data_IF_302585844663
#
_entry.id   IF_302585844663
#
_cell.length_a   1.000
_cell.length_b   1.000
_cell.length_c   1.000
_cell.angle_alpha   90.00
_cell.angle_beta   90.00
_cell.angle_gamma   90.00
#
_symmetry.space_group_name_H-M   'P 1'
#
loop_
_entity.id
_entity.type
_entity.pdbx_description
1 polymer ?
#
# COMPACT_ATOMS: atom_id res chain seq x y z
N UNK A 1 -13.15 2.55 21.56
CA UNK A 1 -13.33 2.47 20.02
C UNK A 1 -12.54 3.64 20.04
N UNK A 2 -11.94 3.89 18.70
CA UNK A 2 -11.19 5.04 18.07
C UNK A 2 -11.39 6.22 17.37
N UNK A 3 -11.61 7.29 17.17
CA UNK A 3 -12.09 8.07 16.05
C UNK A 3 -10.77 8.91 16.06
N UNK A 4 -10.62 9.30 14.78
CA UNK A 4 -9.51 10.63 13.90
C UNK A 4 -10.26 10.48 12.82
N UNK A 5 -9.38 12.22 11.93
CA UNK A 5 -9.31 12.05 10.56
C UNK A 5 -7.98 11.88 10.33
N UNK A 6 -8.09 11.51 8.59
CA UNK A 6 -7.22 11.16 8.81
C UNK A 6 -5.89 12.70 7.95
N UNK A 7 -6.48 13.63 7.58
CA UNK A 7 -5.79 14.75 7.87
C UNK A 7 -4.69 15.33 9.08
N UNK A 8 -4.88 14.67 10.13
CA UNK A 8 -4.37 14.82 11.51
C UNK A 8 -3.39 13.58 11.69
N UNK A 9 -3.02 12.39 10.92
CA UNK A 9 -1.99 11.63 10.52
C UNK A 9 -0.96 12.12 9.39
N UNK A 10 0.43 11.71 9.91
CA UNK A 10 1.40 12.72 9.84
C UNK A 10 1.17 11.38 8.57
N UNK A 11 2.24 12.16 7.04
CA UNK A 11 2.99 10.89 5.79
C UNK A 11 4.18 10.69 6.64
N UNK A 12 4.32 9.35 6.29
CA UNK A 12 5.92 8.62 6.33
C UNK A 12 6.03 8.42 4.89
N UNK A 13 7.21 8.87 4.49
CA UNK A 13 8.22 8.45 3.29
C UNK A 13 8.37 7.04 3.80
N UNK A 14 8.12 6.29 2.75
CA UNK A 14 8.12 4.70 3.04
C UNK A 14 9.35 4.07 1.74
N UNK A 15 9.86 5.77 1.05
CA UNK A 15 11.41 5.34 0.03
C UNK A 15 12.32 4.20 0.81
N UNK A 16 12.67 4.08 2.12
CA UNK A 16 13.71 3.53 2.73
C UNK A 16 13.47 2.03 3.00
N UNK A 17 12.15 1.44 2.74
CA UNK A 17 11.80 0.39 3.24
C UNK A 17 12.20 -0.55 1.96
N UNK A 18 12.23 -0.13 0.63
CA UNK A 18 12.45 -1.18 -0.17
C UNK A 18 13.42 -0.27 -1.22
N UNK A 19 14.53 -1.04 -1.51
CA UNK A 19 15.24 -0.33 -2.33
C UNK A 19 14.82 -0.28 -3.56
N UNK A 20 14.73 1.61 -4.17
CA UNK A 20 13.91 1.81 -5.28
C UNK A 20 12.57 2.13 -5.46
N UNK A 21 11.86 1.99 -3.92
CA UNK A 21 10.69 2.55 -4.12
C UNK A 21 10.78 4.23 -3.80
N UNK A 22 9.76 4.99 -4.48
CA UNK A 22 10.06 6.49 -4.34
C UNK A 22 8.40 6.73 -4.58
N UNK A 23 8.08 8.01 -4.35
CA UNK A 23 7.32 8.84 -4.36
C UNK A 23 5.70 8.26 -3.48
N UNK A 24 6.41 7.27 -2.72
CA UNK A 24 5.22 6.61 -1.81
C UNK A 24 4.89 7.39 -0.35
N UNK A 25 3.99 7.66 0.06
CA UNK A 25 3.88 8.10 1.27
C UNK A 25 2.70 7.07 2.47
N UNK A 26 3.25 7.08 3.11
CA UNK A 26 2.23 5.83 4.11
C UNK A 26 1.56 6.77 5.49
N UNK A 27 0.00 7.09 5.54
CA UNK A 27 -0.41 7.15 7.07
C UNK A 27 -1.13 5.96 7.45
N UNK A 28 -0.37 5.42 8.74
CA UNK A 28 -1.56 4.48 9.55
C UNK A 28 -2.70 5.31 10.56
N UNK A 29 -3.56 4.83 10.33
CA UNK A 29 -5.04 5.11 10.52
C UNK A 29 -5.23 4.48 12.05
N UNK A 30 -5.35 3.24 11.60
CA UNK A 30 -5.90 2.09 12.68
C UNK A 30 -4.53 1.39 12.52
N UNK A 31 -4.27 1.25 13.93
CA UNK A 31 -2.66 0.16 14.56
C UNK A 31 -3.26 -0.58 15.29
N UNK A 32 -1.94 -1.33 16.05
CA UNK A 32 -2.22 -1.42 17.49
C UNK A 32 -2.18 -0.85 18.80
N UNK A 33 -1.46 0.42 18.77
CA UNK A 33 -1.56 1.76 19.46
C UNK A 33 -3.38 2.12 19.99
N UNK A 34 -3.92 1.50 18.61
CA UNK A 34 -5.47 1.84 19.02
C UNK A 34 -6.92 0.35 19.44
N UNK A 35 -5.67 -0.61 19.60
CA UNK A 35 -6.10 -1.43 20.10
C UNK A 35 -6.53 -3.08 19.07
N UNK A 36 -6.12 -2.67 17.72
CA UNK A 36 -6.44 -3.22 16.67
C UNK A 36 -5.22 -4.57 16.84
N UNK A 37 -5.39 -5.79 17.31
CA UNK A 37 -4.23 -6.56 16.63
C UNK A 37 -4.37 -7.83 15.72
N UNK A 38 -5.30 -7.23 14.81
CA UNK A 38 -5.51 -8.05 14.16
C UNK A 38 -4.86 -8.18 12.79
N UNK A 39 -5.23 -6.61 12.61
CA UNK A 39 -5.41 -5.84 11.19
C UNK A 39 -4.69 -4.37 11.40
N UNK A 40 -4.24 -4.22 10.42
CA UNK A 40 -3.92 -2.37 10.22
C UNK A 40 -4.46 -1.70 9.11
N UNK A 41 -4.85 -0.32 9.40
CA UNK A 41 -5.65 0.23 8.29
C UNK A 41 -4.72 1.20 7.94
N UNK A 42 -4.51 1.57 6.77
CA UNK A 42 -3.50 2.42 5.83
C UNK A 42 -3.63 3.13 4.56
N UNK A 43 -3.66 4.21 4.49
CA UNK A 43 -3.72 5.44 3.58
C UNK A 43 -2.23 5.03 2.88
N UNK A 44 -2.70 5.15 1.42
CA UNK A 44 -1.21 5.42 0.85
C UNK A 44 -1.83 6.47 -0.41
N UNK A 45 -0.35 7.60 -0.41
CA UNK A 45 -0.24 8.67 -1.52
C UNK A 45 0.55 8.36 -2.01
N UNK A 46 0.62 8.28 -3.72
CA UNK A 46 1.41 7.63 -4.36
C UNK A 46 1.62 9.11 -5.76
N UNK A 47 2.90 9.66 -5.34
CA UNK A 47 3.19 11.28 -6.39
C UNK A 47 3.01 10.23 -7.71
N UNK A 48 3.11 11.08 -8.71
CA UNK A 48 3.29 10.82 -10.29
C UNK A 48 4.43 9.81 -10.28
N UNK A 49 4.46 9.11 -11.41
CA UNK A 49 5.43 8.12 -11.30
C UNK A 49 6.18 7.27 -10.29
N UNK A 50 5.07 7.57 -8.99
CA UNK A 50 5.99 6.87 -8.03
C UNK A 50 5.72 5.43 -8.14
N UNK A 51 6.66 4.70 -7.53
CA UNK A 51 6.97 3.08 -7.86
C UNK A 51 7.16 2.59 -6.62
N UNK A 52 7.06 0.96 -5.97
CA UNK A 52 7.32 0.32 -5.51
C UNK A 52 7.90 -0.70 -5.95
N UNK A 53 9.28 -1.49 -6.15
CA UNK A 53 9.29 -2.37 -7.03
C UNK A 53 8.71 -3.95 -6.44
N UNK A 54 9.14 -4.47 -7.33
CA UNK A 54 8.02 -6.07 -7.25
C UNK A 54 8.80 -6.80 -5.89
N UNK A 55 8.13 -7.35 -5.36
CA UNK A 55 8.64 -7.61 -3.74
C UNK A 55 7.01 -8.57 -3.63
N UNK A 56 7.08 -9.41 -2.22
CA UNK A 56 6.46 -10.24 -1.35
C UNK A 56 6.77 -9.89 -0.30
N UNK A 57 5.88 -10.81 0.61
CA UNK A 57 5.69 -10.47 2.23
C UNK A 57 4.63 -11.37 2.55
N UNK A 58 4.74 -12.01 4.26
CA UNK A 58 3.95 -12.85 4.71
C UNK A 58 1.95 -12.32 4.95
N UNK A 59 2.31 -11.13 4.92
CA UNK A 59 0.41 -10.44 5.61
C UNK A 59 0.05 -10.66 3.99
N UNK A 60 -1.13 -10.16 4.36
CA UNK A 60 -2.25 -10.05 2.88
C UNK A 60 -2.54 -8.57 3.17
N UNK A 61 -2.71 -8.54 2.18
CA UNK A 61 -3.02 -6.81 1.73
C UNK A 61 -4.57 -7.10 0.94
N UNK A 62 -5.60 -6.30 1.39
CA UNK A 62 -7.02 -5.66 0.77
C UNK A 62 -7.09 -3.84 0.62
N UNK A 63 -7.03 -3.99 -0.74
CA UNK A 63 -6.64 -2.25 -0.93
C UNK A 63 -8.32 -2.17 -1.83
N UNK A 64 -8.37 -0.54 -1.85
CA UNK A 64 -9.17 0.26 -2.55
C UNK A 64 -8.98 1.33 -3.08
N UNK A 65 -9.36 1.87 -4.57
CA UNK A 65 -8.48 2.89 -5.05
C UNK A 65 -9.40 4.26 -4.66
N UNK A 66 -8.99 5.41 -4.40
CA UNK A 66 -10.06 6.09 -4.12
C UNK A 66 -9.56 7.10 -5.22
N UNK A 67 -8.53 7.64 -5.69
CA UNK A 67 -7.78 8.56 -6.81
C UNK A 67 -6.80 7.85 -7.37
N UNK A 68 -6.78 8.95 -8.68
CA UNK A 68 -5.50 8.11 -9.36
C UNK A 68 -5.61 7.25 -10.17
N UNK A 69 -4.42 6.86 -10.69
CA UNK A 69 -4.31 6.02 -11.99
C UNK A 69 -3.06 4.86 -11.73
N UNK A 70 -3.33 3.60 -11.09
CA UNK A 70 -2.43 2.42 -10.47
C UNK A 70 -2.57 1.32 -11.65
N UNK A 71 -0.62 1.43 -11.84
CA UNK A 71 -0.76 -0.01 -12.44
C UNK A 71 0.05 -0.70 -11.26
N UNK A 72 -0.59 -2.03 -11.37
CA UNK A 72 -0.65 -3.49 -10.28
C UNK A 72 0.28 -4.36 -11.18
N UNK A 73 1.52 -4.83 -10.99
CA UNK A 73 1.40 -6.08 -11.00
C UNK A 73 1.64 -7.13 -10.29
N UNK A 74 0.89 -8.45 -10.78
CA UNK A 74 1.07 -9.39 -9.74
C UNK A 74 0.28 -10.46 -10.60
N UNK A 75 0.71 -12.06 -10.25
CA UNK A 75 -0.16 -13.20 -11.10
C UNK A 75 0.65 -13.54 -12.75
N UNK A 76 1.56 -12.70 -12.81
CA UNK A 76 2.25 -12.65 -14.39
C UNK A 76 1.46 -11.83 -14.96
N UNK A 77 0.60 -10.52 -14.79
CA UNK A 77 0.12 -9.80 -15.02
C UNK A 77 0.17 -8.32 -14.77
N UNK A 78 -0.01 -7.51 -15.79
CA UNK A 78 0.02 -5.73 -15.24
C UNK A 78 -1.46 -5.29 -15.67
N UNK A 79 -2.09 -4.75 -14.28
CA UNK A 79 -3.75 -4.44 -14.34
C UNK A 79 -3.64 -2.62 -13.86
N UNK A 80 -4.56 -2.18 -15.12
CA UNK A 80 -4.79 -0.69 -15.29
C UNK A 80 -5.50 -0.09 -13.70
N UNK A 81 -5.56 0.00 -12.92
CA UNK A 81 -6.71 0.18 -11.84
C UNK A 81 -6.43 1.93 -11.80
N UNK A 82 -8.11 2.48 -11.34
CA UNK A 82 -8.70 3.55 -10.68
C UNK A 82 -9.65 3.70 -9.77
N UNK A 83 -9.96 4.76 -9.54
CA UNK A 83 -11.09 4.91 -8.37
C UNK A 83 -12.18 3.75 -8.37
N UNK A 84 -12.26 3.40 -7.20
CA UNK A 84 -13.28 1.90 -7.08
C UNK A 84 -12.61 0.95 -7.36
N UNK A 85 -11.94 0.51 -8.19
CA UNK A 85 -11.13 -1.03 -8.04
C UNK A 85 -10.89 -0.93 -6.68
N UNK A 86 -10.86 -2.25 -6.66
CA UNK A 86 -9.73 -3.33 -5.94
C UNK A 86 -9.17 -3.98 -6.13
N UNK A 87 -8.24 -4.60 -5.12
CA UNK A 87 -7.69 -5.60 -5.39
C UNK A 87 -7.03 -6.59 -3.94
N UNK A 88 -6.50 -7.73 -4.06
CA UNK A 88 -6.09 -8.26 -2.95
C UNK A 88 -5.00 -8.99 -3.06
N UNK A 89 -4.12 -8.96 -2.19
CA UNK A 89 -2.97 -9.81 -2.37
C UNK A 89 -2.62 -10.75 -1.43
N UNK A 90 -2.45 -11.93 -1.32
CA UNK A 90 -2.58 -12.98 -0.42
C UNK A 90 -1.01 -13.09 0.00
N UNK A 91 -0.40 -14.17 0.81
CA UNK A 91 1.04 -14.50 1.16
C UNK A 91 1.40 -14.68 0.44
N UNK A 92 3.12 -14.24 0.25
CA UNK A 92 3.87 -14.56 -0.45
C UNK A 92 3.95 -14.06 -1.95
N UNK A 93 2.45 -13.30 -2.72
CA UNK A 93 2.50 -13.71 -3.95
C UNK A 93 3.17 -11.88 -4.61
N UNK A 94 3.76 -12.05 -5.31
CA UNK A 94 4.75 -11.17 -5.82
C UNK A 94 3.71 -10.21 -6.80
N UNK A 95 4.15 -9.33 -5.94
CA UNK A 95 3.52 -8.11 -6.80
C UNK A 95 4.46 -6.61 -6.46
N UNK A 96 3.94 -5.65 -7.66
CA UNK A 96 4.36 -3.95 -8.29
C UNK A 96 3.19 -3.22 -7.89
N UNK A 97 3.66 -1.97 -7.50
CA UNK A 97 2.49 -0.72 -8.19
C UNK A 97 3.05 0.20 -8.62
N UNK A 98 2.56 1.18 -9.47
CA UNK A 98 3.05 2.03 -9.86
C UNK A 98 1.84 3.49 -10.61
N UNK A 99 2.46 4.42 -10.24
CA UNK A 99 1.23 5.59 -10.12
C UNK A 99 1.47 5.93 -11.98
N UNK A 100 0.97 5.23 -12.54
CA UNK A 100 1.19 5.93 -14.18
C UNK A 100 0.62 7.57 -14.62
N UNK A 101 -0.34 7.75 -13.62
CA UNK A 101 -1.26 9.30 -13.72
C UNK A 101 0.05 10.44 -13.90
N UNK A 102 -0.98 11.55 -13.53
CA UNK A 102 -0.40 12.80 -13.73
C UNK A 102 -0.66 13.74 -12.31
N UNK A 103 -1.86 12.76 -11.68
CA UNK A 103 -1.58 13.20 -10.28
C UNK A 103 -1.44 12.36 -9.34
N UNK A 104 -1.47 12.86 -8.09
CA UNK A 104 -1.45 11.55 -6.77
C UNK A 104 -2.41 10.82 -6.73
N UNK A 105 -2.09 9.23 -6.71
CA UNK A 105 -3.17 8.06 -6.62
C UNK A 105 -3.21 7.96 -4.99
N UNK A 106 -4.65 7.68 -4.79
CA UNK A 106 -4.51 7.30 -3.27
C UNK A 106 -5.19 6.14 -3.29
N UNK A 107 -5.20 5.33 -2.18
CA UNK A 107 -5.46 3.86 -2.02
C UNK A 107 -5.83 4.13 0.20
N UNK A 108 -6.98 3.12 0.47
CA UNK A 108 -6.96 2.62 1.51
C UNK A 108 -6.00 0.77 1.11
N UNK A 109 -5.61 0.39 1.72
CA UNK A 109 -4.94 -0.62 2.57
C UNK A 109 -5.22 -1.35 3.57
N UNK A 110 -5.74 -2.58 3.49
CA UNK A 110 -5.83 -2.86 5.51
C UNK A 110 -4.57 -4.22 4.81
N UNK A 111 -4.00 -4.44 5.86
CA UNK A 111 -2.96 -5.84 5.89
C UNK A 111 -3.18 -6.42 7.12
N UNK A 112 -3.25 -7.26 7.19
CA UNK A 112 -3.10 -8.53 8.66
C UNK A 112 -1.77 -8.36 9.43
N UNK A 113 -1.57 -8.27 10.46
CA UNK A 113 -0.66 -8.58 11.35
C UNK A 113 0.27 -10.20 11.89
N UNK A 114 1.03 -10.59 11.02
CA UNK A 114 1.90 -11.62 10.70
C UNK A 114 2.98 -11.48 12.06
N UNK A 115 3.93 -12.67 12.31
CA UNK A 115 4.71 -12.76 13.30
C UNK A 115 6.07 -12.31 12.34
N UNK A 116 6.24 -12.56 10.54
CA UNK A 116 6.93 -11.61 10.22
C UNK A 116 6.22 -10.91 9.18
N UNK A 117 6.52 -9.48 9.96
CA UNK A 117 6.15 -7.96 8.91
C UNK A 117 7.17 -7.75 7.61
N UNK A 118 8.11 -8.28 7.02
CA UNK A 118 9.71 -8.02 6.51
C UNK A 118 8.82 -8.27 4.68
N UNK A 119 9.46 -7.09 3.92
CA UNK A 119 8.91 -6.81 3.40
C UNK A 119 10.35 -8.08 1.84
N UNK A 120 10.30 -8.52 1.07
CA UNK A 120 11.45 -9.13 0.51
C UNK A 120 11.49 -8.80 -1.26
N UNK A 121 12.51 -7.96 -1.25
CA UNK A 121 12.58 -7.47 -3.04
C UNK A 121 12.83 -9.06 -3.89
N UNK A 122 12.17 -8.56 -4.90
CA UNK A 122 12.32 -9.77 -5.62
C UNK A 122 12.88 -9.37 -7.01
N UNK A 123 13.57 -8.13 -7.16
CA UNK A 123 14.28 -7.27 -8.34
C UNK A 123 15.30 -6.12 -7.20
#
# INVERSE_FOLDING_TARGET
MYVGNVSNVPQQDVSSLLKGTRGFYVQWLVTKDNGSFKYAVRRFVVKPNGYMPLHNHKYTEAVVILKGKLKVKGNGAAYELGPGDFFFIGPYEPHSIENIGNEDAEFICVISYEDDMTLKPLE
#
